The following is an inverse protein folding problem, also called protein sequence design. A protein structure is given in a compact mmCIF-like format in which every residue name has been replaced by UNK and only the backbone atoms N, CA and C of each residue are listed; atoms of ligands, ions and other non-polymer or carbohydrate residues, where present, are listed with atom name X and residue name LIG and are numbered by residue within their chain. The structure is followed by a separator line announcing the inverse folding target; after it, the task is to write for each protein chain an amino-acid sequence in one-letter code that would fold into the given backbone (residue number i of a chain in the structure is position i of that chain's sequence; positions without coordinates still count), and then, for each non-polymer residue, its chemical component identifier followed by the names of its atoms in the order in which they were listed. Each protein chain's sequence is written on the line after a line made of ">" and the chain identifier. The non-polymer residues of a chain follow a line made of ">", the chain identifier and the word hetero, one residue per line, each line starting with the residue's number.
data_IF_202447969412
#
_entry.id   IF_202447969412
#
_cell.length_a   1.000
_cell.length_b   1.000
_cell.length_c   1.000
_cell.angle_alpha   90.00
_cell.angle_beta   90.00
_cell.angle_gamma   90.00
#
_symmetry.space_group_name_H-M   'P 1'
#
loop_
_entity.id
_entity.type
_entity.pdbx_description
1 polymer ?
#
# COMPACT_ATOMS: atom_id res chain seq x y z
N UNK A 1 -2.78 -22.43 -10.46
CA UNK A 1 -2.30 -20.81 -10.63
C UNK A 1 -3.94 -20.56 -11.08
N UNK A 2 -4.65 -19.98 -9.42
CA UNK A 2 -5.71 -19.48 -9.05
C UNK A 2 -6.12 -18.54 -8.09
N UNK A 3 -6.24 -17.30 -8.21
CA UNK A 3 -6.23 -16.23 -6.81
C UNK A 3 -7.41 -17.21 -5.73
N UNK A 4 -6.92 -17.15 -4.95
CA UNK A 4 -8.48 -17.89 -3.76
C UNK A 4 -8.85 -16.86 -2.74
N UNK A 5 -7.49 -15.92 -2.17
CA UNK A 5 -8.31 -14.29 -1.52
C UNK A 5 -7.50 -13.23 -1.96
N UNK A 6 -7.83 -12.37 -1.37
CA UNK A 6 -7.89 -10.86 -2.01
C UNK A 6 -7.84 -10.02 -0.37
N UNK A 7 -6.59 -9.58 -0.07
CA UNK A 7 -6.74 -8.66 1.04
C UNK A 7 -6.39 -7.11 0.97
N UNK A 8 -6.67 -5.69 1.14
CA UNK A 8 -6.02 -4.86 1.20
C UNK A 8 -6.36 -4.31 2.44
N UNK A 9 -5.08 -3.69 2.85
CA UNK A 9 -4.83 -2.78 4.09
C UNK A 9 -4.32 -1.26 3.47
N UNK A 10 -5.34 -0.52 3.64
CA UNK A 10 -4.43 1.14 3.86
C UNK A 10 -3.73 1.76 5.13
N UNK A 11 -2.21 2.18 4.98
CA UNK A 11 -1.68 2.54 6.28
C UNK A 11 -1.39 3.65 5.84
N UNK A 12 -0.91 4.44 7.12
CA UNK A 12 -0.24 6.03 7.08
C UNK A 12 1.46 5.58 7.20
N UNK A 13 2.32 5.97 6.73
CA UNK A 13 3.93 5.50 6.70
C UNK A 13 4.48 6.95 7.20
N UNK A 14 4.90 7.32 8.16
CA UNK A 14 5.41 8.53 8.66
C UNK A 14 6.54 8.46 8.08
N UNK A 15 7.81 9.76 7.47
CA UNK A 15 8.71 9.82 6.52
C UNK A 15 9.26 10.71 7.85
N UNK A 16 11.26 10.77 7.81
CA UNK A 16 11.92 11.30 8.30
C UNK A 16 11.41 12.81 9.10
N UNK A 17 11.25 13.39 7.35
CA UNK A 17 11.17 14.95 6.93
C UNK A 17 10.26 14.89 6.00
N UNK A 18 9.55 16.33 6.25
CA UNK A 18 8.21 16.62 5.40
C UNK A 18 8.42 16.54 4.19
N UNK A 19 8.08 16.38 3.14
CA UNK A 19 8.09 16.14 1.54
C UNK A 19 7.65 17.25 1.62
N UNK A 20 8.06 18.44 0.12
CA UNK A 20 7.61 19.44 -0.07
C UNK A 20 7.11 19.76 -1.68
N UNK A 21 5.64 20.02 -1.76
CA UNK A 21 5.21 20.18 -2.89
C UNK A 21 4.26 21.64 -3.07
N UNK A 22 3.91 21.60 -4.65
CA UNK A 22 2.92 22.92 -4.50
C UNK A 22 2.02 22.87 -4.11
N UNK A 23 1.38 21.51 -3.56
CA UNK A 23 0.17 20.80 -2.48
C UNK A 23 0.27 21.19 -1.25
N UNK A 24 1.22 21.40 -0.66
CA UNK A 24 1.45 21.53 0.67
C UNK A 24 2.65 20.59 0.92
N UNK A 25 3.16 20.44 2.58
CA UNK A 25 4.23 19.49 2.95
C UNK A 25 3.44 18.13 3.96
N UNK A 26 3.22 17.03 3.36
CA UNK A 26 3.10 16.08 4.32
C UNK A 26 4.62 15.51 4.77
N UNK A 27 4.21 15.16 5.92
CA UNK A 27 4.56 14.17 6.73
C UNK A 27 4.83 12.19 6.95
N UNK A 28 4.21 12.02 5.89
CA UNK A 28 4.06 11.01 5.49
C UNK A 28 3.55 10.27 4.12
N UNK A 29 3.07 8.72 3.74
CA UNK A 29 2.60 8.23 2.86
C UNK A 29 1.37 7.42 3.28
N UNK A 30 0.23 8.08 2.47
CA UNK A 30 -0.94 6.59 2.39
C UNK A 30 -0.60 5.45 1.76
N UNK A 31 -0.33 4.34 1.94
CA UNK A 31 -0.47 3.17 0.90
C UNK A 31 -1.51 2.13 1.48
N UNK A 32 -1.45 1.78 0.03
CA UNK A 32 -2.54 0.54 0.22
C UNK A 32 -1.70 -0.77 0.02
N UNK A 33 -1.59 -1.62 1.01
CA UNK A 33 -1.23 -2.90 0.05
C UNK A 33 -2.32 -3.85 0.10
N UNK A 34 -1.64 -4.56 -0.88
CA UNK A 34 -2.82 -5.76 -1.67
C UNK A 34 -2.23 -7.07 -1.45
N UNK A 35 -2.36 -8.02 -0.70
CA UNK A 35 -2.35 -9.48 -0.55
C UNK A 35 -2.90 -10.26 -1.65
N UNK A 36 -2.58 -11.09 -2.47
CA UNK A 36 -3.35 -11.96 -3.09
C UNK A 36 -2.86 -13.47 -2.66
N UNK A 37 -3.59 -14.55 -2.45
CA UNK A 37 -3.17 -15.70 -1.80
C UNK A 37 -3.66 -16.44 -3.38
N UNK A 38 -2.53 -17.96 -3.72
CA UNK A 38 -3.36 -18.27 -4.69
C UNK A 38 -3.76 -19.85 -4.21
N UNK A 39 -4.54 -20.88 -5.23
CA UNK A 39 -4.69 -22.05 -4.93
C UNK A 39 -3.15 -23.37 -4.58
N UNK A 40 -2.20 -22.48 -5.10
CA UNK A 40 -0.81 -23.21 -4.82
C UNK A 40 -0.11 -23.02 -3.63
N UNK A 41 -0.82 -22.16 -2.35
CA UNK A 41 0.13 -21.40 -1.52
C UNK A 41 0.86 -20.43 -0.92
N UNK A 42 0.84 -19.48 -2.54
CA UNK A 42 1.99 -18.78 -2.66
C UNK A 42 0.95 -17.65 -2.25
N UNK A 43 1.57 -16.43 -1.85
CA UNK A 43 1.42 -15.19 -1.29
C UNK A 43 1.85 -13.97 -2.11
N UNK A 44 1.20 -13.57 -2.96
CA UNK A 44 1.90 -11.89 -4.25
C UNK A 44 1.33 -10.76 -3.16
N UNK A 45 2.69 -9.99 -3.40
CA UNK A 45 2.42 -8.58 -2.08
C UNK A 45 2.28 -7.62 -4.10
N UNK A 46 1.35 -6.29 -3.82
CA UNK A 46 1.48 -5.17 -4.15
C UNK A 46 1.18 -3.98 -3.37
N UNK A 47 1.73 -3.19 -3.82
CA UNK A 47 1.21 -1.44 -3.45
C UNK A 47 0.60 -0.79 -4.33
N UNK A 48 -0.17 0.58 -3.82
CA UNK A 48 -0.94 1.49 -4.79
C UNK A 48 -1.01 2.57 -4.06
N UNK A 49 -1.17 3.65 -4.26
CA UNK A 49 -1.62 4.95 -3.36
C UNK A 49 -2.64 4.57 -3.31
N UNK A 50 -2.60 5.32 -1.48
CA UNK A 50 -3.86 5.00 -0.74
C UNK A 50 -4.96 6.09 -0.68
N UNK A 51 -4.30 7.47 -1.24
CA UNK A 51 -5.28 8.48 -0.95
C UNK A 51 -4.82 9.19 -0.65
N UNK A 52 -5.32 10.92 -0.71
CA UNK A 52 -4.95 12.13 -0.03
C UNK A 52 -6.04 12.34 1.26
#
# INVERSE_FOLDING_TARGET
>A
MKITDIKARTLFIPIEAPTRHSYGSPDGFVRTIVELKTDEGLTGLGETFGGI
#
